data_IF_286915773378
#
_entry.id   IF_286915773378
#
_cell.length_a   1.000
_cell.length_b   1.000
_cell.length_c   1.000
_cell.angle_alpha   90.00
_cell.angle_beta   90.00
_cell.angle_gamma   90.00
#
_symmetry.space_group_name_H-M   'P 1'
#
loop_
_entity.id
_entity.type
_entity.pdbx_description
1 polymer ?
#
# COMPACT_ATOMS: atom_id res chain seq x y z
N UNK A 1 3.91 -5.77 -9.11
CA UNK A 1 4.88 -7.06 -8.98
C UNK A 1 4.14 -7.16 -7.30
N UNK A 2 3.79 -7.95 -6.90
CA UNK A 2 2.98 -8.33 -5.85
C UNK A 2 4.45 -8.57 -4.88
N UNK A 3 4.48 -7.51 -3.90
CA UNK A 3 5.49 -7.02 -2.37
C UNK A 3 4.59 -7.82 -1.67
N UNK A 4 5.24 -8.97 -0.92
CA UNK A 4 4.60 -9.41 0.19
C UNK A 4 4.47 -8.87 1.38
N UNK A 5 3.68 -8.00 2.20
CA UNK A 5 3.32 -7.00 3.29
C UNK A 5 4.47 -7.21 4.11
N UNK A 6 5.26 -6.05 4.18
CA UNK A 6 6.49 -6.46 4.71
C UNK A 6 6.24 -6.29 6.17
N UNK A 7 7.18 -6.99 6.98
CA UNK A 7 6.52 -7.52 8.20
C UNK A 7 7.37 -6.32 8.85
N UNK A 8 8.14 -5.70 9.08
CA UNK A 8 8.93 -4.67 10.00
C UNK A 8 8.69 -3.27 9.09
N UNK A 9 8.48 -2.27 10.05
CA UNK A 9 9.02 -0.77 9.96
C UNK A 9 10.26 -0.10 9.10
N UNK A 10 11.26 -1.04 9.29
CA UNK A 10 12.45 -1.35 8.80
C UNK A 10 12.58 -1.42 7.52
N UNK A 11 12.00 -2.83 7.07
CA UNK A 11 11.80 -3.48 5.55
C UNK A 11 10.35 -2.66 5.19
N UNK A 12 9.87 -1.58 5.53
CA UNK A 12 9.38 -0.76 4.80
C UNK A 12 9.78 0.53 4.25
N UNK A 13 10.44 1.38 5.60
CA UNK A 13 11.67 2.44 5.15
C UNK A 13 12.66 1.99 3.76
N UNK A 14 13.27 0.24 4.12
CA UNK A 14 14.11 0.19 3.14
C UNK A 14 13.54 0.16 1.78
N UNK A 15 12.38 -0.53 1.99
CA UNK A 15 11.87 -0.34 0.51
C UNK A 15 11.35 0.70 -0.26
N UNK A 16 10.46 1.93 0.63
CA UNK A 16 10.36 3.12 -0.07
C UNK A 16 11.95 3.84 -0.09
N UNK A 17 12.68 4.12 0.26
CA UNK A 17 13.82 4.20 0.09
C UNK A 17 14.60 3.76 -1.71
N UNK A 18 14.34 2.29 -1.37
CA UNK A 18 14.96 1.69 -2.78
C UNK A 18 14.06 1.87 -4.22
N UNK A 19 12.77 2.02 -3.88
CA UNK A 19 11.86 2.34 -4.87
C UNK A 19 12.08 4.29 -5.79
N UNK A 20 12.44 5.07 -4.99
CA UNK A 20 13.04 6.47 -5.15
C UNK A 20 13.34 5.82 -6.83
N UNK A 21 13.04 7.13 -7.52
CA UNK A 21 13.67 7.36 -8.77
C UNK A 21 15.07 8.31 -8.94
N UNK A 22 16.18 7.75 -9.07
CA UNK A 22 17.42 7.83 -9.53
C UNK A 22 18.49 7.16 -8.08
N UNK A 23 17.55 6.63 -7.16
CA UNK A 23 17.89 5.77 -6.22
C UNK A 23 18.31 6.80 -4.71
N UNK A 24 18.96 5.74 -3.48
CA UNK A 24 19.00 6.04 -2.19
C UNK A 24 19.51 7.74 -2.27
N UNK A 25 20.26 8.16 -2.87
CA UNK A 25 21.40 9.13 -3.08
C UNK A 25 19.97 10.31 -3.24
N UNK A 26 19.32 10.10 -4.34
CA UNK A 26 18.38 11.04 -4.89
C UNK A 26 17.08 11.21 -3.43
N UNK A 27 16.80 10.22 -3.48
CA UNK A 27 16.04 10.41 -2.11
C UNK A 27 16.79 11.05 -0.78
N UNK A 28 17.75 10.85 -0.46
CA UNK A 28 18.40 11.71 1.03
C UNK A 28 18.16 13.23 0.28
N UNK A 29 18.47 13.37 -1.10
CA UNK A 29 18.83 14.89 -1.72
C UNK A 29 17.58 15.59 -1.32
N UNK A 30 16.33 14.77 -2.02
CA UNK A 30 14.84 15.01 -2.25
C UNK A 30 14.45 15.57 -0.39
N UNK A 31 14.78 14.59 0.81
CA UNK A 31 14.82 15.26 1.96
C UNK A 31 15.66 16.44 2.12
N UNK A 32 16.29 16.44 2.06
CA UNK A 32 17.64 17.84 1.98
C UNK A 32 18.52 17.55 3.13
N UNK A 33 18.75 15.75 3.12
CA UNK A 33 19.65 15.26 3.73
C UNK A 33 21.09 15.31 2.84
N UNK A 34 22.07 16.04 3.53
CA UNK A 34 23.44 16.76 2.53
C UNK A 34 24.44 15.18 2.89
N UNK A 35 24.10 14.76 3.81
CA UNK A 35 25.01 13.52 4.50
C UNK A 35 24.26 12.34 4.26
N UNK A 36 24.76 11.55 3.09
CA UNK A 36 24.24 10.45 2.46
C UNK A 36 24.16 9.12 3.21
N UNK A 37 25.46 9.24 4.03
CA UNK A 37 25.81 8.35 5.26
C UNK A 37 25.06 8.16 6.31
N UNK A 38 24.42 9.32 6.57
CA UNK A 38 23.79 9.48 7.90
C UNK A 38 22.38 8.88 7.16
N UNK A 39 21.92 9.18 6.38
CA UNK A 39 20.30 8.92 5.55
C UNK A 39 20.42 7.34 5.30
N UNK A 40 21.58 6.38 5.28
CA UNK A 40 21.92 4.99 4.95
C UNK A 40 21.35 4.77 6.39
N UNK A 41 21.84 4.98 7.35
CA UNK A 41 21.78 4.39 8.70
C UNK A 41 20.73 4.68 9.27
N UNK A 42 19.75 5.59 8.87
CA UNK A 42 18.70 6.07 9.01
C UNK A 42 17.35 5.22 8.66
N UNK A 43 17.57 4.53 7.25
CA UNK A 43 16.93 3.41 6.82
C UNK A 43 17.42 2.37 7.33
N UNK A 44 18.63 2.02 7.65
CA UNK A 44 18.79 0.43 8.37
C UNK A 44 18.67 0.37 9.82
N UNK A 45 18.58 1.74 10.76
CA UNK A 45 18.28 1.72 11.83
C UNK A 45 19.77 1.08 12.47
N UNK A 46 20.58 1.71 12.46
CA UNK A 46 22.14 2.05 12.47
C UNK A 46 22.54 2.73 12.82
N UNK A 47 24.07 2.41 13.81
CA UNK A 47 24.71 3.21 14.37
C UNK A 47 24.38 4.17 15.28
N UNK A 48 22.92 3.77 15.79
CA UNK A 48 22.17 4.37 16.87
C UNK A 48 21.86 6.05 16.25
N UNK A 49 21.41 6.38 15.14
CA UNK A 49 21.07 7.64 14.57
C UNK A 49 19.62 7.46 14.47
N UNK A 50 18.49 8.10 14.88
CA UNK A 50 17.10 8.21 15.05
C UNK A 50 16.72 8.08 13.97
N UNK A 51 15.72 7.01 13.29
CA UNK A 51 15.38 6.60 11.99
C UNK A 51 14.21 7.51 11.25
N UNK A 52 14.28 7.42 10.27
CA UNK A 52 13.03 8.34 9.84
C UNK A 52 12.12 8.32 10.63
N UNK A 53 11.30 9.49 10.23
CA UNK A 53 10.29 9.89 10.55
C UNK A 53 9.29 9.55 9.63
N UNK A 54 7.85 9.42 10.33
CA UNK A 54 6.59 8.99 9.67
C UNK A 54 6.19 10.15 7.78
N UNK A 55 6.46 10.93 8.46
CA UNK A 55 6.27 12.10 7.30
C UNK A 55 7.41 11.83 6.08
N UNK A 56 8.55 12.15 6.81
CA UNK A 56 9.99 11.69 5.74
C UNK A 56 9.33 10.43 4.99
N UNK A 57 8.93 9.75 5.71
CA UNK A 57 8.69 8.11 4.72
C UNK A 57 7.67 8.61 4.09
N UNK A 58 6.33 9.33 4.11
CA UNK A 58 5.00 9.65 3.77
C UNK A 58 5.69 10.89 2.49
N UNK A 59 6.64 11.35 2.70
CA UNK A 59 6.95 12.37 1.41
C UNK A 59 7.75 11.43 0.17
N UNK A 60 8.62 11.04 0.69
CA UNK A 60 9.42 9.82 -0.37
C UNK A 60 8.11 9.05 -1.07
N UNK A 61 7.01 8.41 -0.11
CA UNK A 61 6.12 7.65 -1.13
C UNK A 61 5.32 8.22 -1.80
N UNK A 62 4.59 9.65 -1.63
CA UNK A 62 4.24 11.07 -2.24
C UNK A 62 4.44 10.36 -3.49
N UNK A 63 6.38 10.66 -3.63
CA UNK A 63 7.22 10.91 -5.10
C UNK A 63 6.90 9.76 -5.74
N UNK A 64 6.99 8.56 -5.18
CA UNK A 64 7.25 6.96 -6.05
C UNK A 64 5.98 6.25 -6.48
N UNK A 65 4.81 6.95 -5.61
CA UNK A 65 3.10 6.78 -5.60
C UNK A 65 2.84 5.46 -5.09
N UNK A 66 3.75 5.06 -4.11
CA UNK A 66 4.05 3.88 -3.18
C UNK A 66 3.11 3.92 -1.54
N UNK A 67 2.63 2.76 -1.44
CA UNK A 67 1.73 3.15 0.47
C UNK A 67 2.14 1.98 1.38
N UNK A 68 3.74 1.41 1.60
CA UNK A 68 3.99 0.86 1.90
C UNK A 68 4.22 0.76 3.58
N UNK A 69 4.16 2.44 3.99
CA UNK A 69 4.11 2.20 5.51
C UNK A 69 2.35 2.66 5.61
N UNK A 70 1.89 2.94 4.82
CA UNK A 70 -0.32 2.97 5.55
C UNK A 70 -0.38 1.23 5.73
N UNK A 71 0.02 0.22 4.49
CA UNK A 71 -0.14 -0.49 4.09
C UNK A 71 0.34 -1.48 5.81
N UNK A 72 1.45 -1.22 5.98
CA UNK A 72 2.10 -2.11 7.05
C UNK A 72 1.06 -1.88 8.32
N UNK A 73 1.15 -0.09 8.70
CA UNK A 73 0.09 0.02 9.93
C UNK A 73 -0.96 -0.47 10.13
N UNK A 74 -1.77 -0.03 8.73
CA UNK A 74 -3.06 -0.89 9.01
C UNK A 74 -2.82 -2.21 8.94
N UNK A 75 -2.15 -3.25 8.20
CA UNK A 75 -2.11 -4.70 8.61
C UNK A 75 -1.35 -5.12 10.07
N UNK A 76 -1.42 -3.90 11.04
CA UNK A 76 -0.93 -4.00 12.46
C UNK A 76 -2.01 -4.15 13.50
N UNK A 77 -3.30 -3.76 12.74
CA UNK A 77 -4.29 -3.49 13.40
C UNK A 77 -5.79 -4.36 12.35
N UNK A 78 -5.31 -4.67 11.77
CA UNK A 78 -5.91 -6.01 11.18
C UNK A 78 -6.47 -5.30 9.96
N UNK A 79 -6.14 -3.92 9.84
CA UNK A 79 -6.85 -3.42 8.63
C UNK A 79 -6.50 -3.29 7.26
N UNK A 80 -7.26 -2.53 6.52
CA UNK A 80 -6.28 -2.00 5.35
C UNK A 80 -6.36 -0.70 4.87
N UNK A 81 -5.41 -0.38 4.42
CA UNK A 81 -5.29 1.17 3.71
C UNK A 81 -5.65 1.21 1.97
N UNK A 82 -6.50 2.19 1.90
CA UNK A 82 -7.36 2.71 0.77
C UNK A 82 -6.97 4.08 0.53
N UNK A 83 -6.21 3.83 -0.72
CA UNK A 83 -5.98 5.42 -0.93
C UNK A 83 -7.18 5.71 -1.63
N UNK A 84 -7.50 6.83 -1.43
CA UNK A 84 -8.75 7.50 -1.84
C UNK A 84 -8.28 8.85 -3.51
N UNK A 85 -9.32 8.10 -4.63
CA UNK A 85 -8.69 8.90 -5.63
C UNK A 85 -9.06 10.82 -6.03
N UNK A 86 -7.59 11.10 -6.54
CA UNK A 86 -8.05 12.58 -6.51
C UNK A 86 -8.58 13.24 -7.43
N UNK A 87 -10.35 14.59 -7.55
CA UNK A 87 -11.05 14.81 -8.48
C UNK A 87 -10.37 14.99 -9.83
N UNK A 88 -9.03 15.28 -10.02
CA UNK A 88 -8.76 15.57 -11.02
C UNK A 88 -8.39 14.13 -12.31
N UNK A 89 -7.80 13.36 -11.48
CA UNK A 89 -8.01 12.12 -12.41
C UNK A 89 -9.47 10.70 -12.75
N UNK A 90 -10.11 11.53 -12.42
CA UNK A 90 -11.37 10.49 -12.75
C UNK A 90 -12.47 11.15 -14.13
N UNK A 91 -12.93 9.79 -15.00
CA UNK A 91 -13.75 9.83 -15.49
C UNK A 91 -14.32 8.81 -15.66
N UNK A 92 -15.94 8.36 -16.34
CA UNK A 92 -16.78 7.85 -16.52
C UNK A 92 -15.75 6.19 -16.81
N UNK A 93 -14.91 6.17 -17.32
CA UNK A 93 -14.44 4.83 -18.20
C UNK A 93 -13.50 3.86 -16.50
N UNK A 94 -13.21 5.26 -16.31
CA UNK A 94 -11.94 4.64 -15.01
C UNK A 94 -12.62 4.12 -13.90
N UNK A 95 -14.07 4.80 -13.71
CA UNK A 95 -15.12 4.27 -12.97
C UNK A 95 -15.73 2.68 -13.22
N UNK A 96 -15.92 2.43 -13.79
CA UNK A 96 -16.07 1.16 -14.63
C UNK A 96 -14.88 0.66 -14.33
N UNK A 97 -13.48 0.79 -15.02
CA UNK A 97 -12.50 -0.30 -14.66
C UNK A 97 -12.67 -0.57 -13.34
N UNK A 98 -12.57 0.63 -12.08
CA UNK A 98 -12.54 0.39 -10.94
C UNK A 98 -13.64 -0.72 -10.69
N UNK A 99 -14.62 -0.26 -11.05
CA UNK A 99 -15.86 -1.40 -10.50
C UNK A 99 -15.47 -2.65 -10.92
N UNK A 100 -15.22 -3.22 -12.27
CA UNK A 100 -14.40 -4.15 -12.47
C UNK A 100 -13.71 -4.69 -11.85
N UNK A 101 -12.50 -4.02 -10.96
CA UNK A 101 -11.21 -4.42 -10.53
C UNK A 101 -11.76 -5.13 -9.54
N UNK A 102 -12.89 -4.14 -8.60
CA UNK A 102 -13.12 -4.66 -7.32
C UNK A 102 -13.91 -6.23 -7.44
N UNK A 103 -14.56 -6.40 -8.53
CA UNK A 103 -15.74 -7.08 -8.79
C UNK A 103 -14.40 -8.87 -9.11
N UNK A 104 -13.45 -8.40 -9.70
CA UNK A 104 -12.19 -9.21 -10.02
C UNK A 104 -11.16 -9.56 -8.53
N UNK A 105 -10.89 -8.78 -7.95
CA UNK A 105 -10.75 -9.05 -6.35
C UNK A 105 -11.82 -9.77 -5.58
N UNK A 106 -12.76 -9.70 -5.97
CA UNK A 106 -13.85 -10.59 -5.02
C UNK A 106 -13.83 -11.65 -5.56
N UNK A 107 -14.04 -11.90 -6.77
CA UNK A 107 -13.80 -13.18 -7.75
C UNK A 107 -12.78 -13.81 -7.12
N UNK A 108 -11.77 -13.57 -6.66
CA UNK A 108 -10.29 -14.30 -6.65
C UNK A 108 -10.53 -14.45 -5.47
N UNK A 109 -11.01 -13.99 -4.32
CA UNK A 109 -11.25 -14.28 -2.96
C UNK A 109 -12.28 -15.43 -2.52
N UNK A 110 -13.64 -15.46 -3.40
CA UNK A 110 -14.23 -16.49 -3.49
C UNK A 110 -13.53 -17.72 -3.88
N UNK A 111 -13.11 -17.71 -4.77
CA UNK A 111 -12.30 -18.94 -5.96
C UNK A 111 -11.76 -19.54 -4.67
N UNK A 112 -10.97 -18.70 -3.82
CA UNK A 112 -9.88 -18.59 -2.84
C UNK A 112 -10.59 -19.60 -1.06
N UNK A 113 -11.65 -19.38 -0.72
CA UNK A 113 -12.42 -19.26 -0.12
C UNK A 113 -13.00 -20.84 -0.70
N UNK A 114 -13.94 -20.91 -1.87
CA UNK A 114 -13.91 -22.23 -2.19
C UNK A 114 -12.82 -23.39 -2.30
N UNK A 115 -11.68 -23.47 -2.61
CA UNK A 115 -10.63 -24.00 -2.28
C UNK A 115 -10.37 -24.53 -0.78
N UNK A 116 -10.26 -23.46 -0.27
CA UNK A 116 -9.81 -23.58 1.08
C UNK A 116 -10.74 -24.37 1.88
N UNK A 117 -11.87 -24.53 1.10
CA UNK A 117 -13.17 -25.74 1.51
C UNK A 117 -13.26 -26.80 1.43
N UNK A 118 -12.26 -27.10 0.55
CA UNK A 118 -12.16 -28.52 -0.29
C UNK A 118 -12.02 -29.55 0.47
N UNK A 119 -11.61 -29.30 1.96
CA UNK A 119 -10.91 -30.58 3.28
C UNK A 119 -11.62 -30.41 4.04
N UNK A 120 -12.28 -29.21 4.39
CA UNK A 120 -13.28 -29.43 5.54
C UNK A 120 -12.48 -28.35 6.61
N UNK A 121 -11.27 -27.97 6.71
CA UNK A 121 -10.41 -27.57 7.48
C UNK A 121 -10.02 -25.93 6.76
N UNK A 122 -9.35 -25.11 7.11
CA UNK A 122 -8.75 -23.90 7.09
C UNK A 122 -7.59 -23.71 7.25
N UNK A 123 -6.32 -24.10 7.06
CA UNK A 123 -5.11 -24.12 7.75
C UNK A 123 -4.66 -22.63 7.85
N UNK A 124 -3.39 -21.98 8.62
CA UNK A 124 -2.86 -21.03 9.23
C UNK A 124 -2.36 -20.31 7.89
N UNK A 125 -2.10 -20.72 6.88
CA UNK A 125 -1.56 -20.59 5.64
C UNK A 125 -2.82 -19.99 4.31
N UNK A 126 -3.99 -20.86 4.58
CA UNK A 126 -4.83 -20.73 3.56
C UNK A 126 -5.84 -19.35 4.26
N UNK A 127 -5.77 -19.01 5.34
CA UNK A 127 -6.43 -18.28 6.50
C UNK A 127 -5.17 -17.32 5.97
N UNK A 128 -4.07 -16.76 6.21
CA UNK A 128 -3.46 -15.83 5.60
C UNK A 128 -3.79 -15.29 4.40
N UNK A 129 -3.88 -16.52 2.95
CA UNK A 129 -4.19 -15.93 1.78
C UNK A 129 -5.67 -15.41 1.62
N UNK A 130 -6.18 -16.04 2.10
CA UNK A 130 -7.69 -15.43 2.39
C UNK A 130 -7.76 -14.07 2.98
N UNK A 131 -7.46 -13.35 4.29
CA UNK A 131 -7.29 -12.51 4.98
C UNK A 131 -6.54 -11.03 3.71
N UNK A 132 -5.01 -11.83 3.11
CA UNK A 132 -4.77 -11.25 1.97
C UNK A 132 -5.04 -10.83 0.87
N UNK A 133 -6.34 -11.54 0.53
CA UNK A 133 -7.19 -11.26 -0.73
C UNK A 133 -8.62 -10.44 -0.31
N UNK A 134 -9.43 -10.57 0.68
CA UNK A 134 -9.97 -10.16 1.03
C UNK A 134 -10.11 -8.71 1.60
N UNK A 135 -8.30 -8.46 2.25
CA UNK A 135 -7.97 -6.95 2.03
C UNK A 135 -7.93 -6.01 0.74
N UNK A 136 -7.18 -6.53 -0.64
CA UNK A 136 -7.37 -6.52 -1.38
C UNK A 136 -8.87 -5.83 -2.16
N UNK A 137 -9.87 -7.24 -1.68
CA UNK A 137 -11.24 -7.11 -2.67
C UNK A 137 -11.93 -5.67 -1.59
N UNK A 138 -11.78 -5.49 0.04
CA UNK A 138 -12.30 -4.26 0.59
C UNK A 138 -11.51 -2.94 -0.04
N UNK A 139 -10.11 -2.93 -0.44
CA UNK A 139 -9.56 -1.69 -0.29
C UNK A 139 -10.25 -1.25 -1.94
N UNK A 140 -9.88 -1.99 -3.22
CA UNK A 140 -10.90 -1.88 -4.40
C UNK A 140 -12.18 -1.59 -4.38
N UNK A 141 -12.74 -2.21 -3.69
CA UNK A 141 -14.18 -1.89 -3.21
C UNK A 141 -14.12 -0.75 -2.91
N UNK A 142 -13.72 -0.35 -1.83
CA UNK A 142 -13.83 1.39 -1.46
C UNK A 142 -13.53 2.48 -2.41
N UNK A 143 -12.29 1.74 -2.97
CA UNK A 143 -11.75 3.19 -3.86
C UNK A 143 -12.73 3.68 -4.82
N UNK A 144 -13.79 2.54 -5.64
CA UNK A 144 -14.54 2.45 -6.57
C UNK A 144 -15.36 3.05 -5.92
N UNK A 145 -16.21 3.06 -5.04
CA UNK A 145 -17.25 3.54 -4.26
C UNK A 145 -16.42 5.34 -3.74
N UNK A 146 -15.31 5.22 -3.12
CA UNK A 146 -14.88 6.80 -3.07
C UNK A 146 -14.74 7.58 -4.43
N UNK A 147 -14.29 6.79 -5.90
CA UNK A 147 -14.17 7.28 -6.99
C UNK A 147 -15.62 8.11 -7.70
N UNK A 148 -16.81 6.57 -7.45
CA UNK A 148 -18.33 7.37 -7.91
C UNK A 148 -18.43 8.63 -6.95
N UNK A 149 -18.13 9.02 -6.02
CA UNK A 149 -18.95 10.09 -4.37
C UNK A 149 -17.89 11.42 -5.55
N UNK A 150 -16.25 10.78 -5.61
CA UNK A 150 -15.94 12.33 -5.59
C UNK A 150 -16.62 12.95 -7.51
N UNK A 151 -16.11 12.00 -8.20
CA UNK A 151 -16.73 12.44 -9.53
C UNK A 151 -18.43 12.89 -9.21
N UNK A 152 -19.15 12.85 -8.75
CA UNK A 152 -20.39 13.69 -8.56
C UNK A 152 -20.61 14.01 -7.46
N UNK A 153 -19.27 14.32 -6.27
CA UNK A 153 -19.31 15.67 -5.64
C UNK A 153 -20.21 17.03 -6.33
N UNK A 154 -20.89 17.76 -5.76
CA UNK A 154 -21.65 19.01 -6.41
C UNK A 154 -20.28 19.61 -5.90
N UNK A 155 -19.70 21.01 -7.24
CA UNK A 155 -19.28 21.64 -7.11
C UNK A 155 -19.56 22.69 -6.62
N UNK A 156 -19.29 23.44 -5.18
CA UNK A 156 -19.88 24.46 -4.64
C UNK A 156 -19.01 25.07 -5.13
#
# INVERSE_FOLDING_TARGET
>A
MKSPALGTRKQVVVAVAKAFPGGRECAAAFLGMENFKRFENQIYEAAGVKPLTDGEVCALETQTKTSHLPEYICAMYGGVFVKLPEAGELDNVDLYQRALNASAQRGALDQMVSLALEDGEIDANEALKIRALHAKYISASLEAVAAVIELHQARA
#
